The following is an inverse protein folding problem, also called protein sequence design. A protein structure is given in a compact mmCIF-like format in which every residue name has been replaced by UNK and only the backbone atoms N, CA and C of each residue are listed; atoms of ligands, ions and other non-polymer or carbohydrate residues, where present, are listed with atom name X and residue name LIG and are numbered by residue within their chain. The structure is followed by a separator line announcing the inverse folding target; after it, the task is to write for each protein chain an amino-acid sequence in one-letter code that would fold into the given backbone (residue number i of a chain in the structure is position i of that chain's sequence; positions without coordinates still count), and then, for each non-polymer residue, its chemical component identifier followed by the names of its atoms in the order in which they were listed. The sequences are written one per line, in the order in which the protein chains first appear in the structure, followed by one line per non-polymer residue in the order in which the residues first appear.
data_IF_494533538542
#
_entry.id   IF_494533538542
#
_cell.length_a   1.000
_cell.length_b   1.000
_cell.length_c   1.000
_cell.angle_alpha   90.00
_cell.angle_beta   90.00
_cell.angle_gamma   90.00
#
_symmetry.space_group_name_H-M   'P 1'
#
loop_
_entity.id
_entity.type
_entity.pdbx_description
1 polymer ?
#
# COMPACT_ATOMS: atom_id res chain seq x y z
N UNK A 1 -3.25 -0.68 -24.70
CA UNK A 1 -2.38 -1.63 -23.92
C UNK A 1 -1.78 -3.23 -24.65
N UNK A 2 -0.81 -3.23 -24.40
CA UNK A 2 -0.29 -3.99 -25.25
C UNK A 2 0.15 -5.63 -24.42
N UNK A 3 -0.07 -6.81 -24.85
CA UNK A 3 0.53 -7.78 -24.04
C UNK A 3 1.38 -7.96 -23.09
N UNK A 4 2.56 -7.29 -23.26
CA UNK A 4 3.59 -6.79 -22.75
C UNK A 4 3.30 -6.06 -21.13
N UNK A 5 2.11 -4.99 -21.59
CA UNK A 5 1.59 -4.02 -20.28
C UNK A 5 1.00 -4.74 -19.06
N UNK A 6 0.49 -5.58 -19.80
CA UNK A 6 -0.75 -6.47 -19.09
C UNK A 6 0.12 -7.77 -18.32
N UNK A 7 1.28 -8.05 -18.85
CA UNK A 7 2.14 -9.15 -18.14
C UNK A 7 2.46 -8.27 -17.09
N UNK A 8 3.54 -6.64 -16.79
CA UNK A 8 3.92 -6.27 -16.16
C UNK A 8 2.75 -6.24 -14.94
N UNK A 9 1.44 -5.85 -15.24
CA UNK A 9 0.61 -5.55 -14.34
C UNK A 9 -0.07 -6.57 -13.60
N UNK A 10 0.03 -7.84 -14.55
CA UNK A 10 -0.21 -8.85 -13.91
C UNK A 10 0.86 -9.48 -12.42
N UNK A 11 2.01 -9.11 -13.17
CA UNK A 11 3.56 -9.30 -12.37
C UNK A 11 3.43 -8.43 -11.30
N UNK A 12 3.37 -6.96 -11.35
CA UNK A 12 2.79 -6.15 -10.43
C UNK A 12 1.74 -6.81 -8.68
N UNK A 13 0.52 -6.60 -9.43
CA UNK A 13 -0.74 -7.40 -8.77
C UNK A 13 -0.37 -8.48 -7.71
N UNK A 14 0.32 -9.82 -8.62
CA UNK A 14 1.02 -11.15 -7.91
C UNK A 14 1.58 -10.38 -6.58
N UNK A 15 2.92 -9.94 -6.91
CA UNK A 15 3.99 -9.58 -6.24
C UNK A 15 3.31 -8.64 -5.20
N UNK A 16 2.42 -7.63 -5.56
CA UNK A 16 1.87 -7.04 -4.33
C UNK A 16 1.00 -7.95 -3.45
N UNK A 17 0.38 -8.73 -3.86
CA UNK A 17 -0.98 -9.27 -3.24
C UNK A 17 0.37 -10.28 -1.78
N UNK A 18 1.13 -11.27 -2.71
CA UNK A 18 1.90 -11.95 -1.91
C UNK A 18 2.63 -11.36 -0.95
N UNK A 19 3.12 -10.17 -0.86
CA UNK A 19 4.01 -9.37 -0.06
C UNK A 19 2.83 -8.60 0.91
N UNK A 20 1.70 -8.25 0.76
CA UNK A 20 0.76 -8.09 1.31
C UNK A 20 -0.23 -8.73 2.35
N UNK A 21 -0.17 -10.25 2.09
CA UNK A 21 -0.59 -11.57 2.64
C UNK A 21 0.75 -11.45 3.55
N UNK A 22 2.03 -11.72 3.32
CA UNK A 22 2.98 -12.10 4.19
C UNK A 22 3.42 -11.24 5.16
N UNK A 23 3.12 -9.72 4.68
CA UNK A 23 3.67 -8.37 5.63
C UNK A 23 3.01 -7.61 6.13
N UNK A 24 1.28 -7.32 6.01
CA UNK A 24 0.09 -7.32 6.34
C UNK A 24 0.31 -5.32 5.71
N UNK A 25 1.02 -5.38 4.85
CA UNK A 25 1.67 -3.89 4.18
C UNK A 25 0.76 -3.04 3.08
N UNK A 26 -0.53 -3.89 2.73
CA UNK A 26 -1.80 -3.56 2.09
C UNK A 26 -1.28 -3.03 0.51
N UNK A 27 0.05 -3.54 0.30
CA UNK A 27 0.42 -4.12 -1.17
C UNK A 27 0.77 -2.48 -2.15
N UNK A 28 0.64 -1.53 -0.94
CA UNK A 28 0.78 0.25 -2.05
C UNK A 28 2.43 0.65 -1.86
N UNK A 29 3.33 -0.31 -0.61
CA UNK A 29 4.63 0.01 -0.89
C UNK A 29 4.98 -1.08 -1.63
N UNK A 30 4.55 -1.82 -2.53
CA UNK A 30 5.09 -2.34 -4.08
C UNK A 30 4.46 -1.85 -5.03
N UNK A 31 3.34 -1.48 -5.38
CA UNK A 31 2.70 -1.16 -6.76
C UNK A 31 3.05 0.00 -7.00
N UNK A 32 3.36 1.70 -5.98
CA UNK A 32 3.67 2.96 -5.92
C UNK A 32 5.24 2.27 -7.35
N UNK A 33 5.82 1.71 -6.20
CA UNK A 33 7.31 2.21 -6.73
C UNK A 33 6.89 1.71 -8.55
N UNK A 34 6.42 0.16 -8.45
CA UNK A 34 6.42 -0.33 -9.91
C UNK A 34 5.56 0.47 -10.74
N UNK A 35 4.83 0.87 -10.42
CA UNK A 35 3.81 1.25 -11.30
C UNK A 35 4.19 3.07 -11.82
N UNK A 36 5.59 2.97 -11.19
CA UNK A 36 5.98 4.61 -11.29
C UNK A 36 7.32 3.82 -12.06
N UNK A 37 8.06 3.04 -11.72
CA UNK A 37 9.35 2.18 -12.68
C UNK A 37 9.14 1.95 -13.96
N UNK A 38 8.07 0.61 -13.88
CA UNK A 38 7.94 -0.26 -15.08
C UNK A 38 6.42 0.63 -16.25
N UNK A 39 5.83 0.79 -15.41
CA UNK A 39 4.28 1.75 -16.57
C UNK A 39 4.60 2.85 -16.52
N UNK A 40 5.88 3.96 -15.79
CA UNK A 40 6.21 5.31 -16.52
C UNK A 40 5.49 6.30 -15.55
N UNK A 41 4.36 5.68 -14.87
CA UNK A 41 3.25 7.00 -14.08
C UNK A 41 3.87 7.88 -13.12
N UNK A 42 3.03 9.09 -13.48
CA UNK A 42 3.57 10.24 -12.07
C UNK A 42 3.43 9.55 -11.04
N UNK A 43 4.03 10.16 -9.85
CA UNK A 43 3.82 9.45 -8.28
C UNK A 43 2.67 9.98 -7.82
N UNK A 44 2.01 11.01 -8.20
CA UNK A 44 0.34 11.31 -7.93
C UNK A 44 -0.67 10.30 -8.73
N UNK A 45 0.02 9.49 -9.90
CA UNK A 45 -1.07 8.61 -10.29
C UNK A 45 -0.62 7.36 -10.20
N UNK A 46 0.14 6.69 -9.91
CA UNK A 46 0.51 5.64 -9.20
C UNK A 46 0.40 5.54 -7.70
N UNK A 47 0.83 6.36 -6.71
CA UNK A 47 -0.53 6.80 -5.63
C UNK A 47 -1.91 6.37 -5.76
N UNK A 48 -2.40 7.66 -6.76
CA UNK A 48 -3.70 7.35 -6.40
C UNK A 48 -4.39 5.76 -7.02
N UNK A 49 -3.92 5.15 -8.32
CA UNK A 49 -3.86 4.16 -9.05
C UNK A 49 -3.87 3.26 -7.57
N UNK A 50 -2.84 2.97 -6.93
CA UNK A 50 -2.69 1.73 -5.66
C UNK A 50 -3.47 2.29 -4.30
N UNK A 51 -4.05 3.15 -4.27
CA UNK A 51 -5.27 3.52 -3.15
C UNK A 51 -6.37 3.25 -3.84
N UNK A 52 -6.69 3.40 -5.32
CA UNK A 52 -8.68 3.35 -5.47
C UNK A 52 -8.07 1.78 -5.88
N UNK A 53 -7.25 0.69 -6.03
CA UNK A 53 -7.16 -0.54 -6.04
C UNK A 53 -7.01 -1.31 -4.83
N UNK A 54 -6.67 -0.61 -3.70
CA UNK A 54 -6.90 -1.24 -2.34
C UNK A 54 -8.15 -0.62 -1.81
N UNK A 55 -9.25 0.03 -2.40
CA UNK A 55 -10.39 -0.01 -1.78
C UNK A 55 -11.41 -1.47 -2.05
N UNK A 56 -11.13 -2.23 -3.14
CA UNK A 56 -11.54 -3.04 -3.20
C UNK A 56 -11.33 -4.33 -2.21
N UNK A 57 -11.85 -4.85 -2.31
CA UNK A 57 -11.78 -6.25 -0.83
C UNK A 57 -10.30 -7.33 -1.29
N UNK A 58 -9.62 -6.80 -2.10
CA UNK A 58 -7.77 -7.04 -2.10
C UNK A 58 -7.76 -8.34 -1.15
N UNK A 59 -7.80 -7.27 0.40
CA UNK A 59 -7.14 -7.90 1.87
C UNK A 59 -7.96 -9.41 1.79
N UNK A 60 -9.32 -9.15 1.49
CA UNK A 60 -10.52 -10.15 2.16
C UNK A 60 -10.13 -11.51 2.68
N UNK A 61 -8.82 -12.32 1.51
CA UNK A 61 -8.46 -13.47 1.88
C UNK A 61 -7.52 -13.71 2.57
N UNK A 62 -6.64 -12.79 2.43
CA UNK A 62 -5.68 -12.60 3.17
C UNK A 62 -6.02 -12.54 5.15
N UNK A 63 -7.36 -11.31 5.22
CA UNK A 63 -7.95 -11.33 6.49
C UNK A 63 -8.75 -12.23 6.61
N UNK A 64 -9.20 -13.02 6.11
CA UNK A 64 -10.19 -14.86 6.43
C UNK A 64 -9.42 -15.74 6.80
N UNK A 65 -7.91 -15.80 6.28
CA UNK A 65 -6.49 -16.67 6.34
C UNK A 65 -6.51 -16.57 8.02
N UNK A 66 -5.89 -14.69 7.93
CA UNK A 66 -5.43 -14.76 9.86
C UNK A 66 -6.80 -14.51 10.82
N UNK A 67 -7.76 -14.22 10.16
CA UNK A 67 -9.21 -15.02 11.32
C UNK A 67 -9.04 -16.02 11.16
N UNK A 68 -9.10 -17.05 10.59
CA UNK A 68 -9.43 -18.68 10.83
C UNK A 68 -8.10 -19.32 11.83
N UNK A 69 -6.86 -17.99 11.82
CA UNK A 69 -5.85 -18.66 12.56
C UNK A 69 -5.99 -18.16 13.69
N UNK A 70 -7.31 -17.34 14.06
CA UNK A 70 -7.69 -16.60 15.45
C UNK A 70 -6.42 -15.31 15.43
N UNK A 71 -5.94 -14.90 14.44
CA UNK A 71 -5.05 -13.94 14.96
C UNK A 71 -5.77 -12.49 14.34
N UNK A 72 -6.84 -12.27 13.81
CA UNK A 72 -7.57 -11.39 13.52
C UNK A 72 -8.64 -10.40 14.80
N UNK A 73 -8.06 -9.50 15.24
CA UNK A 73 -8.42 -8.86 16.39
C UNK A 73 -9.31 -7.73 16.02
N UNK A 74 -10.86 -8.13 15.74
CA UNK A 74 -11.80 -7.62 14.77
C UNK A 74 -12.22 -6.30 15.75
N UNK A 75 -12.29 -6.37 17.11
CA UNK A 75 -12.62 -4.69 17.75
C UNK A 75 -11.61 -3.80 17.39
N UNK A 76 -10.01 -4.61 17.66
CA UNK A 76 -8.76 -3.29 17.05
C UNK A 76 -9.46 -2.64 15.67
N UNK A 77 -9.52 -3.85 14.70
CA UNK A 77 -9.70 -3.58 13.35
C UNK A 77 -10.87 -2.68 12.78
N UNK A 78 -12.00 -2.47 13.11
CA UNK A 78 -13.04 -1.72 13.43
C UNK A 78 -12.68 -0.38 13.69
N UNK A 79 -11.69 0.06 14.66
CA UNK A 79 -11.24 1.63 15.77
C UNK A 79 -10.38 1.54 14.56
N UNK A 80 -9.64 1.07 14.50
CA UNK A 80 -8.33 1.37 13.19
C UNK A 80 -9.25 1.49 12.15
N UNK A 81 -10.35 1.09 11.23
CA UNK A 81 -10.57 1.27 10.03
C UNK A 81 -11.66 2.96 10.35
N UNK A 82 -11.79 2.46 11.46
CA UNK A 82 -12.61 4.33 11.30
C UNK A 82 -12.01 5.11 11.38
N UNK A 83 -11.11 5.37 12.16
CA UNK A 83 -9.82 6.04 11.96
C UNK A 83 -9.26 6.03 10.62
N UNK A 84 -8.87 5.35 10.64
CA UNK A 84 -8.42 5.20 8.63
C UNK A 84 -8.83 5.96 7.40
N UNK A 85 -9.86 5.85 7.55
CA UNK A 85 -10.98 6.40 6.18
C UNK A 85 -10.58 8.33 6.84
N UNK A 86 -10.94 8.50 8.29
CA UNK A 86 -10.57 10.15 8.11
C UNK A 86 -9.47 10.45 7.59
N UNK A 87 -8.32 9.55 8.31
CA UNK A 87 -7.00 9.99 8.21
C UNK A 87 -6.39 9.96 6.53
N UNK A 88 -7.17 9.07 5.67
CA UNK A 88 -7.11 8.66 4.31
C UNK A 88 -7.42 9.66 3.53
N UNK A 89 -8.60 10.35 4.14
CA UNK A 89 -9.43 11.67 2.82
C UNK A 89 -8.26 12.49 3.42
N UNK A 90 -7.75 12.87 4.82
CA UNK A 90 -7.24 14.02 4.79
C UNK A 90 -5.70 14.22 4.40
N UNK A 91 -5.43 13.01 4.52
CA UNK A 91 -3.46 12.93 4.37
C UNK A 91 -3.83 12.76 2.23
N UNK A 92 -4.54 12.08 1.85
CA UNK A 92 -4.69 12.17 0.67
C UNK A 92 -5.00 13.76 -0.02
N UNK A 93 -5.67 14.50 1.14
CA UNK A 93 -5.48 16.28 0.64
C UNK A 93 -4.64 16.57 0.67
N UNK A 94 -4.04 16.79 1.79
CA UNK A 94 -2.26 16.81 1.72
C UNK A 94 -1.32 16.56 0.93
N UNK A 95 -1.52 15.49 0.19
CA UNK A 95 -0.59 14.60 -0.91
C UNK A 95 -0.79 15.55 -1.83
N UNK A 96 -2.01 15.44 -2.77
CA UNK A 96 -2.01 16.11 -3.75
C UNK A 96 -1.78 17.72 -3.70
N UNK A 97 -2.04 18.38 -3.01
CA UNK A 97 -0.75 19.50 -2.65
C UNK A 97 0.55 19.94 -2.48
N UNK A 98 1.30 18.03 -3.05
CA UNK A 98 2.78 18.40 -3.05
C UNK A 98 3.02 17.73 -3.87
N UNK A 99 4.49 18.52 -4.67
CA UNK A 99 5.22 18.19 -5.82
C UNK A 99 5.53 16.83 -5.61
N UNK A 100 5.54 15.92 -7.28
CA UNK A 100 6.54 15.37 -7.07
C UNK A 100 7.35 14.44 -6.75
N UNK A 101 8.38 15.27 -6.37
CA UNK A 101 9.73 15.11 -6.24
C UNK A 101 9.68 14.73 -4.05
N UNK A 102 8.91 15.81 -3.76
CA UNK A 102 8.73 15.49 -2.32
C UNK A 102 7.36 14.55 -1.68
N UNK A 103 6.49 14.52 -2.21
CA UNK A 103 6.16 13.38 -2.30
C UNK A 103 6.44 12.22 -2.09
N UNK A 104 7.46 11.53 -3.55
CA UNK A 104 8.24 10.67 -3.46
C UNK A 104 9.47 10.55 -2.32
N UNK A 105 9.97 11.40 -2.17
CA UNK A 105 10.64 11.34 -0.77
C UNK A 105 10.26 11.19 0.63
N UNK A 106 9.69 11.76 0.55
CA UNK A 106 8.52 11.76 2.01
C UNK A 106 7.75 10.36 2.21
N UNK A 107 7.53 9.73 1.28
CA UNK A 107 7.56 8.35 1.02
C UNK A 107 8.73 7.59 1.32
N UNK A 108 10.03 7.62 0.65
CA UNK A 108 11.33 7.01 1.52
C UNK A 108 11.35 7.22 2.14
N UNK A 109 11.49 8.23 2.52
CA UNK A 109 12.01 8.34 4.66
C UNK A 109 10.68 7.91 5.36
N UNK A 110 9.85 7.59 5.16
CA UNK A 110 8.97 6.87 5.73
C UNK A 110 8.98 5.96 5.75
N UNK A 111 9.52 4.89 4.36
CA UNK A 111 9.56 3.16 4.64
C UNK A 111 11.24 3.30 5.02
N UNK A 112 12.42 3.91 5.05
CA UNK A 112 13.45 4.32 5.69
C UNK A 112 13.43 4.11 7.28
N UNK A 113 12.29 4.57 7.88
CA UNK A 113 11.87 4.88 9.25
C UNK A 113 11.05 3.70 9.68
N UNK A 114 10.39 3.35 9.18
CA UNK A 114 9.76 1.91 9.04
C UNK A 114 10.93 1.03 9.31
N UNK A 115 11.74 0.66 8.60
CA UNK A 115 12.90 -0.36 8.16
C UNK A 115 14.25 0.13 9.21
N UNK A 116 14.10 0.64 9.40
CA UNK A 116 15.37 1.36 11.00
C UNK A 116 14.54 0.93 12.23
N UNK A 117 13.27 1.56 12.31
CA UNK A 117 12.76 0.75 13.94
C UNK A 117 12.43 -0.28 13.92
N UNK A 118 11.97 -1.60 12.97
CA UNK A 118 12.36 -2.68 12.95
C UNK A 118 13.17 -3.58 13.24
N UNK A 119 14.58 -2.87 12.80
CA UNK A 119 15.68 -3.77 13.25
C UNK A 119 16.72 -3.32 14.21
N UNK A 120 16.35 -1.91 14.73
CA UNK A 120 16.92 -1.71 16.13
C UNK A 120 16.26 -1.28 17.07
N UNK A 121 14.39 -1.72 17.29
CA UNK A 121 13.81 -0.69 18.26
C UNK A 121 12.60 -1.64 18.26
N UNK A 122 13.34 -2.73 18.78
CA UNK A 122 12.18 -3.91 18.86
C UNK A 122 11.48 -3.62 20.21
N UNK A 123 10.18 -2.97 20.87
CA UNK A 123 9.73 -3.20 21.96
C UNK A 123 8.29 -4.16 21.72
#
# INVERSE_FOLDING_TARGET
MGLQDILILVAIGLSAGILSGLFGIGGGVIMVPALVFFMGMTQHGAQGTSIGLMLLPIGILAAYNYYQEGNLNIRYGLVVAAAFVIGGYLGSKFSLGMGEAMLKKSFAVLMLGIAVKMLFFDK
#
